data_IF_999882222545
#
_entry.id   IF_999882222545
#
_cell.length_a   1.000
_cell.length_b   1.000
_cell.length_c   1.000
_cell.angle_alpha   90.00
_cell.angle_beta   90.00
_cell.angle_gamma   90.00
#
_symmetry.space_group_name_H-M   'P 1'
#
loop_
_entity.id
_entity.type
_entity.pdbx_description
1 polymer ?
#
# COMPACT_ATOMS: atom_id res chain seq x y z
N UNK A 1 -8.59 -2.04 -8.23
CA UNK A 1 -8.27 -3.78 -7.96
C UNK A 1 -6.90 -3.82 -8.66
N UNK A 2 -6.26 -3.30 -9.27
CA UNK A 2 -5.04 -3.65 -10.39
C UNK A 2 -3.72 -3.75 -9.27
N UNK A 3 -3.68 -3.22 -8.48
CA UNK A 3 -2.59 -3.07 -7.12
C UNK A 3 -2.60 -4.23 -6.70
N UNK A 4 -4.22 -4.67 -6.16
CA UNK A 4 -3.70 -5.22 -5.22
C UNK A 4 -3.76 -6.99 -5.91
N UNK A 5 -4.33 -6.89 -7.07
CA UNK A 5 -4.02 -8.27 -7.70
C UNK A 5 -2.43 -8.39 -8.01
N UNK A 6 -1.31 -7.49 -8.05
CA UNK A 6 0.00 -7.28 -8.14
C UNK A 6 0.70 -7.62 -7.03
N UNK A 7 -0.03 -7.34 -5.89
CA UNK A 7 0.78 -7.17 -4.44
C UNK A 7 0.46 -8.74 -3.56
N UNK A 8 0.41 -9.76 -3.90
CA UNK A 8 0.44 -10.42 -4.00
C UNK A 8 0.09 -12.06 -5.34
N UNK A 9 0.86 -13.45 -5.14
CA UNK A 9 0.81 -14.11 -5.83
C UNK A 9 -0.25 -14.60 -6.28
N UNK A 10 -0.95 -14.71 -5.80
CA UNK A 10 -2.51 -15.46 -5.73
C UNK A 10 -3.67 -13.97 -5.58
N UNK A 11 -3.36 -12.98 -6.41
CA UNK A 11 -3.93 -12.00 -7.09
C UNK A 11 -5.10 -11.38 -5.98
N UNK A 12 -4.22 -10.81 -5.10
CA UNK A 12 -5.75 -10.52 -3.76
C UNK A 12 -5.88 -11.06 -2.47
N UNK A 13 -6.08 -12.65 -2.96
CA UNK A 13 -6.43 -13.91 -2.08
C UNK A 13 -5.72 -13.79 -0.88
N UNK A 14 -4.52 -14.08 -1.04
CA UNK A 14 -3.54 -14.35 0.15
C UNK A 14 -3.36 -12.95 1.13
N UNK A 15 -3.47 -11.91 0.46
CA UNK A 15 -3.49 -10.35 0.83
C UNK A 15 -5.09 -10.08 1.41
N UNK A 16 -5.84 -10.59 1.26
CA UNK A 16 -7.46 -10.41 1.69
C UNK A 16 -7.47 -10.81 3.59
N UNK A 17 -6.90 -12.04 4.02
CA UNK A 17 -6.39 -12.61 4.96
C UNK A 17 -5.84 -11.85 6.37
N UNK A 18 -5.28 -10.40 5.06
CA UNK A 18 -4.24 -9.79 6.33
C UNK A 18 -5.30 -8.06 6.32
N UNK A 19 -5.14 -7.49 5.44
CA UNK A 19 -6.33 -6.68 4.84
C UNK A 19 -7.32 -6.25 5.06
N UNK A 20 -7.79 -6.46 6.79
CA UNK A 20 -8.69 -6.67 7.36
C UNK A 20 -9.35 -4.92 7.98
N UNK A 21 -8.43 -4.23 7.78
CA UNK A 21 -8.47 -2.80 8.77
C UNK A 21 -8.34 -3.07 9.97
N UNK A 22 -7.86 -4.35 10.85
CA UNK A 22 -7.68 -4.63 12.30
C UNK A 22 -6.16 -4.49 12.13
N UNK A 23 -5.43 -4.50 13.40
CA UNK A 23 -4.05 -4.57 13.71
C UNK A 23 -3.30 -3.76 12.87
N UNK A 24 -3.51 -2.54 12.57
CA UNK A 24 -2.76 -1.56 12.17
C UNK A 24 -2.70 -1.71 10.35
N UNK A 25 -3.91 -2.46 10.36
CA UNK A 25 -3.74 -2.58 8.60
C UNK A 25 -4.75 -2.16 8.11
N UNK A 26 -5.52 -1.50 6.50
CA UNK A 26 -6.29 -1.05 5.67
C UNK A 26 -7.22 -2.22 5.45
N UNK A 27 -8.64 -2.08 5.15
CA UNK A 27 -9.40 -2.56 4.30
C UNK A 27 -8.63 -2.80 3.25
N UNK A 28 -8.67 -4.36 2.81
CA UNK A 28 -8.41 -4.43 0.95
C UNK A 28 -9.11 -3.87 0.13
N UNK A 29 -10.97 -3.52 0.00
CA UNK A 29 -11.98 -2.97 -0.52
C UNK A 29 -11.69 -1.40 -0.47
N UNK A 30 -11.37 -0.70 0.11
CA UNK A 30 -11.20 0.43 0.34
C UNK A 30 -9.93 1.46 0.42
N UNK A 31 -9.22 2.13 -0.62
CA UNK A 31 -8.73 3.10 -0.52
C UNK A 31 -8.18 4.04 0.38
N UNK A 32 -7.29 4.51 1.34
CA UNK A 32 -7.41 5.56 2.20
C UNK A 32 -5.77 5.97 1.99
N UNK A 33 -5.43 7.07 2.58
CA UNK A 33 -4.34 7.68 2.64
C UNK A 33 -4.45 8.57 3.70
N UNK A 34 -3.55 8.91 4.36
CA UNK A 34 -3.19 9.69 6.05
C UNK A 34 -1.75 10.24 6.23
N UNK A 35 -1.30 11.26 6.89
CA UNK A 35 0.01 11.69 7.64
C UNK A 35 -0.51 10.72 9.21
N UNK A 36 0.72 10.47 9.33
CA UNK A 36 1.44 9.28 10.79
C UNK A 36 0.01 8.34 10.50
N UNK A 37 -0.85 7.81 9.54
CA UNK A 37 -1.94 6.84 10.12
C UNK A 37 -1.37 5.59 9.32
N UNK A 38 -1.33 4.52 10.70
CA UNK A 38 -0.99 2.90 10.71
C UNK A 38 -2.40 2.67 9.74
N UNK A 39 -3.46 3.02 10.17
CA UNK A 39 -4.29 2.29 9.83
C UNK A 39 -4.69 2.11 8.15
N UNK A 40 -3.77 3.43 7.36
CA UNK A 40 -4.51 3.87 6.18
C UNK A 40 -3.38 2.43 5.11
N UNK A 41 -3.84 2.83 3.92
CA UNK A 41 -3.46 2.04 2.58
C UNK A 41 -1.86 2.79 2.66
N UNK A 42 -1.89 3.97 2.34
CA UNK A 42 -0.72 4.70 2.06
C UNK A 42 -0.54 5.76 3.43
N UNK A 43 0.67 5.60 3.53
CA UNK A 43 1.12 6.42 5.07
C UNK A 43 1.86 7.35 4.64
N UNK A 44 1.88 9.03 4.92
CA UNK A 44 2.80 9.70 4.94
C UNK A 44 3.19 10.04 6.17
N UNK A 45 4.79 10.21 6.16
CA UNK A 45 5.43 9.91 7.39
C UNK A 45 5.16 11.44 8.14
N UNK A 46 4.79 11.89 9.08
CA UNK A 46 4.90 13.04 9.89
C UNK A 46 5.66 14.21 9.64
N UNK A 47 7.70 13.48 9.38
CA UNK A 47 7.95 14.68 8.78
C UNK A 47 8.18 14.74 7.41
N UNK A 48 7.67 13.83 6.90
CA UNK A 48 7.24 14.38 5.04
C UNK A 48 6.25 15.34 5.13
N UNK A 49 5.82 14.77 5.82
CA UNK A 49 4.09 15.74 5.88
C UNK A 49 4.71 17.83 6.44
N UNK A 50 5.71 17.29 7.48
CA UNK A 50 6.09 18.25 7.95
C UNK A 50 7.21 19.36 6.95
N UNK A 51 7.92 18.53 6.48
CA UNK A 51 8.91 18.83 5.45
C UNK A 51 8.14 19.45 3.90
N UNK A 52 7.24 18.95 3.82
CA UNK A 52 6.50 18.89 2.52
C UNK A 52 7.38 18.92 1.14
N UNK A 53 8.17 17.63 1.74
CA UNK A 53 9.20 16.99 0.80
C UNK A 53 9.26 15.49 1.53
N UNK A 54 9.48 14.54 0.55
CA UNK A 54 10.14 12.96 0.86
C UNK A 54 9.35 11.65 0.34
N UNK A 55 8.99 11.07 0.65
CA UNK A 55 8.57 9.94 0.19
C UNK A 55 7.05 9.48 0.67
N UNK A 56 6.32 8.60 0.20
CA UNK A 56 4.80 7.90 0.35
C UNK A 56 5.45 6.33 1.26
N UNK A 57 4.60 5.96 1.73
CA UNK A 57 5.03 4.41 2.15
C UNK A 57 3.11 3.84 1.19
N UNK A 58 3.38 2.83 0.46
CA UNK A 58 2.55 1.73 0.29
C UNK A 58 2.39 0.36 1.21
N UNK A 59 1.81 0.89 1.96
CA UNK A 59 1.44 -0.58 3.75
C UNK A 59 0.42 -1.62 2.73
N UNK A 60 0.06 -1.77 1.77
CA UNK A 60 -1.02 -2.78 0.68
C UNK A 60 -0.44 -3.89 0.34
N UNK A 61 1.32 -3.90 -0.04
CA UNK A 61 1.94 -4.86 -0.47
C UNK A 61 2.03 -6.26 0.69
N UNK A 62 1.70 -7.82 0.10
CA UNK A 62 1.82 -8.82 0.98
C UNK A 62 3.03 -9.06 1.31
N UNK A 63 3.51 -9.56 2.76
CA UNK A 63 5.01 -10.14 2.37
C UNK A 63 5.26 -11.22 1.70
N UNK A 64 4.62 -11.73 0.88
CA UNK A 64 5.10 -12.92 -0.14
C UNK A 64 4.86 -12.32 -1.80
N UNK A 65 4.58 -10.95 -1.60
CA UNK A 65 4.59 -10.08 -3.63
C UNK A 65 5.86 -10.52 -4.11
N UNK A 66 5.53 -10.10 -5.27
CA UNK A 66 7.28 -10.24 -6.20
C UNK A 66 7.57 -8.51 -5.81
N UNK A 67 8.48 -8.51 -5.83
CA UNK A 67 9.20 -7.24 -5.43
C UNK A 67 8.93 -6.42 -6.76
N UNK A 68 9.50 -7.02 -8.25
CA UNK A 68 9.31 -6.66 -9.31
C UNK A 68 8.05 -6.21 -9.65
N UNK A 69 7.03 -6.68 -9.58
CA UNK A 69 5.53 -6.26 -10.16
C UNK A 69 5.09 -4.84 -9.37
N UNK A 70 5.54 -5.62 -7.37
CA UNK A 70 4.86 -4.22 -7.17
C UNK A 70 5.91 -2.55 -7.25
N UNK A 71 7.40 -3.09 -7.25
CA UNK A 71 7.98 -1.62 -7.97
C UNK A 71 7.29 -0.56 -9.48
N UNK A 72 6.81 -1.98 -10.28
CA UNK A 72 6.68 -1.35 -11.91
C UNK A 72 5.84 -0.69 -11.57
N UNK A 73 4.62 -1.23 -10.58
CA UNK A 73 3.20 -1.05 -11.08
C UNK A 73 3.33 0.28 -10.12
N UNK A 74 3.99 0.59 -9.17
CA UNK A 74 4.00 2.01 -8.59
C UNK A 74 4.61 2.67 -9.34
N UNK A 75 5.57 2.95 -10.46
CA UNK A 75 6.20 3.64 -11.04
C UNK A 75 5.05 3.79 -12.02
N UNK A 76 4.63 2.70 -13.11
CA UNK A 76 3.86 2.68 -14.09
C UNK A 76 2.47 3.39 -13.93
N UNK A 77 1.86 3.49 -12.53
CA UNK A 77 0.58 4.43 -11.92
C UNK A 77 1.04 5.79 -11.62
N UNK A 78 2.08 5.89 -11.10
CA UNK A 78 3.03 7.54 -10.57
C UNK A 78 3.56 8.31 -11.58
N UNK A 79 4.43 7.52 -12.27
CA UNK A 79 5.47 8.53 -13.48
C UNK A 79 4.84 8.31 -14.80
N UNK A 80 3.95 7.08 -15.15
CA UNK A 80 3.72 7.08 -16.46
C UNK A 80 2.20 7.61 -16.79
#
# INVERSE_FOLDING_TARGET
MEHIQCYDPKHGLDNQRRLTGNHETSSINDFSSGVANRGSSIRIPRQVAENGCGYLEDRRPSSNCDPYMVTRMLVETTCL
#
